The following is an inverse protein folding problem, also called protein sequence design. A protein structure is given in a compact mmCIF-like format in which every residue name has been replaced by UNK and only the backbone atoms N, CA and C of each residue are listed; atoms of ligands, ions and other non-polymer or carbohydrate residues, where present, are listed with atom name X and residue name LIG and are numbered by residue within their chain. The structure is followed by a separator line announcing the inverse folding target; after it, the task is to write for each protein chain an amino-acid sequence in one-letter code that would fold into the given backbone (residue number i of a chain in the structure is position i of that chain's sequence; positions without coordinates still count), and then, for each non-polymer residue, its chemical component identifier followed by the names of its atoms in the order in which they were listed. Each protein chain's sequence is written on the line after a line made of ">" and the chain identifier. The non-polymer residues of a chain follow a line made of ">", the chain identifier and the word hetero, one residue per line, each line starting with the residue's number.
data_IF_682834679427
#
_entry.id   IF_682834679427
#
_cell.length_a   1.000
_cell.length_b   1.000
_cell.length_c   1.000
_cell.angle_alpha   90.00
_cell.angle_beta   90.00
_cell.angle_gamma   90.00
#
_symmetry.space_group_name_H-M   'P 1'
#
loop_
_entity.id
_entity.type
_entity.pdbx_description
1 polymer ?
#
# COMPACT_ATOMS: atom_id res chain seq x y z
N UNK A 1 34.93 9.07 0.31
CA UNK A 1 34.13 7.44 0.40
C UNK A 1 33.02 7.95 -0.88
N UNK A 2 33.59 6.69 -1.70
CA UNK A 2 32.51 6.63 -3.01
C UNK A 2 31.16 6.01 -2.29
N UNK A 3 29.95 6.76 -2.46
CA UNK A 3 28.84 5.86 -2.27
C UNK A 3 28.33 5.73 -3.75
N UNK A 4 28.79 3.97 -3.34
CA UNK A 4 28.45 3.12 -5.03
C UNK A 4 26.95 3.55 -4.68
N UNK A 5 26.07 3.67 -6.21
CA UNK A 5 25.21 3.66 -6.51
C UNK A 5 23.77 2.66 -6.00
N UNK A 6 23.55 2.61 -4.56
CA UNK A 6 22.79 1.80 -3.98
C UNK A 6 21.27 1.86 -5.07
N UNK A 7 20.74 0.29 -5.54
CA UNK A 7 20.02 0.35 -6.40
C UNK A 7 18.58 0.27 -5.48
N UNK A 8 17.93 1.57 -5.34
CA UNK A 8 17.22 1.39 -4.29
C UNK A 8 15.39 0.76 -4.47
N UNK A 9 15.33 0.88 -6.00
CA UNK A 9 14.10 0.55 -6.88
C UNK A 9 13.99 -1.10 -6.29
N UNK A 10 15.23 -1.90 -6.17
CA UNK A 10 14.64 -3.55 -5.45
C UNK A 10 14.22 -3.74 -4.69
N UNK A 11 14.42 -3.01 -3.45
CA UNK A 11 13.84 -2.60 -2.52
C UNK A 11 12.10 -1.95 -2.54
N UNK A 12 12.22 -1.06 -3.03
CA UNK A 12 10.45 -0.99 -3.81
C UNK A 12 10.31 -1.73 -4.01
N UNK A 13 10.38 -2.76 -4.84
CA UNK A 13 9.98 -4.11 -5.43
C UNK A 13 9.02 -5.00 -4.55
N UNK A 14 10.47 -5.64 -3.91
CA UNK A 14 10.09 -6.44 -2.91
C UNK A 14 8.92 -5.10 -2.08
N UNK A 15 8.84 -3.79 -1.54
CA UNK A 15 8.05 -4.03 -0.65
C UNK A 15 6.60 -4.08 -1.55
N UNK A 16 6.64 -3.75 -3.16
CA UNK A 16 5.05 -3.48 -3.43
C UNK A 16 4.64 -5.47 -3.61
N UNK A 17 5.51 -6.09 -3.84
CA UNK A 17 5.77 -7.59 -3.80
C UNK A 17 4.85 -8.40 -2.55
N UNK A 18 5.48 -7.75 -1.47
CA UNK A 18 5.13 -8.00 0.26
C UNK A 18 3.96 -7.53 0.55
N UNK A 19 3.66 -6.44 -0.20
CA UNK A 19 2.45 -5.66 0.29
C UNK A 19 1.50 -6.33 -0.40
N UNK A 20 1.49 -6.64 -1.81
CA UNK A 20 0.34 -7.28 -2.43
C UNK A 20 0.05 -8.70 -2.02
N UNK A 21 1.21 -9.52 -1.94
CA UNK A 21 1.07 -10.78 -1.43
C UNK A 21 0.32 -10.40 -0.24
N UNK A 22 0.33 -9.88 0.87
CA UNK A 22 0.12 -10.08 2.45
C UNK A 22 -1.72 -9.45 2.20
N UNK A 23 -1.92 -8.10 1.10
CA UNK A 23 -3.49 -8.13 0.92
C UNK A 23 -4.40 -9.05 0.51
N UNK A 24 -3.37 -9.45 -0.50
CA UNK A 24 -4.36 -10.47 -1.29
C UNK A 24 -4.61 -12.10 -0.38
N UNK A 25 -3.63 -12.14 0.84
CA UNK A 25 -3.54 -13.41 1.69
C UNK A 25 -4.95 -13.03 2.57
N UNK A 26 -4.77 -11.93 3.34
CA UNK A 26 -5.34 -11.43 3.94
C UNK A 26 -6.64 -11.11 4.20
N UNK A 27 -7.15 -10.84 3.03
CA UNK A 27 -8.36 -10.37 1.83
C UNK A 27 -9.04 -11.84 2.05
N UNK A 28 -8.24 -12.88 1.44
CA UNK A 28 -8.88 -13.93 0.95
C UNK A 28 -8.72 -14.62 3.00
N UNK A 29 -8.57 -14.24 4.07
CA UNK A 29 -8.52 -15.00 5.03
C UNK A 29 -10.00 -14.05 5.60
N UNK A 30 -10.02 -12.87 5.52
CA UNK A 30 -10.96 -12.35 5.95
C UNK A 30 -12.02 -12.23 5.87
N UNK A 31 -12.18 -12.78 3.83
CA UNK A 31 -13.71 -13.16 3.37
C UNK A 31 -14.04 -14.59 3.92
N UNK A 32 -12.90 -15.71 4.57
CA UNK A 32 -12.92 -16.76 4.46
C UNK A 32 -13.41 -17.12 5.61
N UNK A 33 -13.03 -16.41 6.96
CA UNK A 33 -13.36 -16.67 7.85
C UNK A 33 -14.79 -15.66 8.51
N UNK A 34 -15.62 -14.82 7.20
CA UNK A 34 -16.38 -13.92 7.43
C UNK A 34 -16.04 -12.57 8.50
N UNK A 35 -14.69 -12.04 8.45
CA UNK A 35 -14.73 -11.35 9.81
C UNK A 35 -15.26 -10.09 9.48
N UNK A 36 -15.42 -8.99 10.08
CA UNK A 36 -16.01 -7.55 9.41
C UNK A 36 -14.41 -6.97 9.46
N UNK A 37 -14.61 -6.05 7.67
CA UNK A 37 -13.54 -5.58 7.15
C UNK A 37 -12.99 -4.82 7.83
N UNK A 38 -11.97 -5.16 9.18
CA UNK A 38 -11.57 -3.67 9.56
C UNK A 38 -10.54 -2.91 9.02
N UNK A 39 -10.48 -1.53 9.26
CA UNK A 39 -9.10 -0.62 8.43
C UNK A 39 -7.93 -0.72 9.38
N UNK A 40 -8.18 -1.77 9.91
CA UNK A 40 -6.68 -2.06 11.19
C UNK A 40 -5.71 -2.83 9.71
N UNK A 41 -6.91 -3.94 9.74
CA UNK A 41 -5.74 -4.76 8.58
C UNK A 41 -4.81 -4.50 8.10
N UNK A 42 -5.34 -3.03 7.05
CA UNK A 42 -4.44 -2.45 6.11
C UNK A 42 -2.74 -1.87 6.64
N UNK A 43 -3.23 -1.44 8.09
CA UNK A 43 -2.18 -0.77 9.12
C UNK A 43 -1.10 -2.08 8.87
N UNK A 44 -1.52 -3.33 9.38
CA UNK A 44 -0.34 -4.20 9.96
C UNK A 44 0.10 -4.37 8.25
N UNK A 45 -0.84 -4.84 7.14
CA UNK A 45 0.20 -5.35 6.10
C UNK A 45 0.89 -3.87 5.69
N UNK A 46 0.74 -2.63 5.83
CA UNK A 46 1.63 -1.62 5.50
C UNK A 46 2.96 -1.65 6.28
N UNK A 47 2.56 -2.06 7.57
CA UNK A 47 3.47 -1.92 8.60
C UNK A 47 4.63 -3.33 8.79
N UNK A 48 4.19 -4.29 8.05
CA UNK A 48 4.80 -5.43 7.56
C UNK A 48 5.67 -5.10 6.42
N UNK A 49 5.16 -4.84 5.59
CA UNK A 49 5.88 -4.74 4.02
C UNK A 49 6.97 -4.09 4.20
N UNK A 50 6.96 -2.63 5.16
CA UNK A 50 8.37 -1.89 5.12
C UNK A 50 8.81 -2.20 5.94
N UNK A 51 8.69 -3.21 7.44
CA UNK A 51 10.00 -3.90 8.09
C UNK A 51 10.25 -4.34 7.19
N UNK A 52 10.10 -5.29 6.70
CA UNK A 52 10.44 -6.43 5.40
C UNK A 52 11.65 -6.06 4.44
N UNK A 53 10.93 -5.20 4.13
CA UNK A 53 11.91 -3.84 2.88
C UNK A 53 12.83 -3.43 3.55
N UNK A 54 13.02 -2.94 4.76
CA UNK A 54 14.12 -2.17 5.57
C UNK A 54 14.92 -3.52 6.16
N UNK A 55 14.49 -4.45 6.55
CA UNK A 55 15.12 -5.97 7.08
C UNK A 55 16.08 -6.47 5.86
N UNK A 56 15.90 -6.26 4.43
CA UNK A 56 16.31 -6.85 3.43
C UNK A 56 17.40 -5.83 3.04
N UNK A 57 17.05 -4.37 2.84
CA UNK A 57 17.67 -3.38 2.97
C UNK A 57 19.28 -3.33 3.75
N UNK A 58 18.97 -3.85 5.27
CA UNK A 58 19.86 -4.02 6.41
C UNK A 58 20.99 -5.18 6.26
N UNK A 59 20.10 -5.98 5.86
CA UNK A 59 20.90 -7.64 5.04
C UNK A 59 21.78 -7.39 4.35
N UNK A 60 21.02 -7.06 2.93
CA UNK A 60 21.96 -6.46 1.66
C UNK A 60 22.94 -6.01 2.19
N UNK A 61 23.51 -4.10 2.99
CA UNK A 61 24.16 -3.23 3.01
C UNK A 61 24.96 -3.39 4.48
N UNK A 62 24.21 -4.45 5.33
CA UNK A 62 24.70 -4.02 6.66
C UNK A 62 24.71 -2.95 7.38
N UNK A 63 24.08 -1.79 6.86
CA UNK A 63 23.34 -0.44 7.57
C UNK A 63 22.56 0.09 7.26
N UNK A 64 21.97 0.81 8.09
CA UNK A 64 20.33 1.10 7.81
C UNK A 64 20.13 2.55 6.88
N UNK A 65 18.88 2.86 6.58
CA UNK A 65 18.84 3.59 5.39
C UNK A 65 18.95 5.36 6.13
N UNK A 66 20.15 5.70 4.95
CA UNK A 66 19.75 6.86 5.34
C UNK A 66 18.66 7.96 5.34
N UNK A 67 18.68 9.19 5.17
CA UNK A 67 17.71 10.25 5.46
C UNK A 67 16.70 10.48 4.01
N UNK A 68 17.93 10.36 2.77
CA UNK A 68 17.13 10.52 1.53
C UNK A 68 16.71 8.98 0.90
N UNK A 69 17.35 8.10 1.10
CA UNK A 69 16.46 6.81 0.73
C UNK A 69 15.51 6.64 1.75
N UNK A 70 15.11 6.99 2.92
CA UNK A 70 13.90 6.57 3.90
C UNK A 70 12.89 7.79 3.28
N UNK A 71 13.19 9.02 2.53
CA UNK A 71 12.58 9.41 2.26
C UNK A 71 11.74 9.28 0.48
N UNK A 72 12.46 8.79 0.10
CA UNK A 72 12.33 8.28 -1.33
C UNK A 72 11.75 6.89 -1.16
N UNK A 73 11.96 5.73 -0.14
CA UNK A 73 11.40 4.62 -0.32
C UNK A 73 9.79 4.89 0.49
N UNK A 74 9.43 5.88 1.19
CA UNK A 74 8.36 6.07 1.91
C UNK A 74 7.26 6.49 0.87
N UNK A 75 8.18 7.40 0.21
CA UNK A 75 6.87 8.09 -0.96
C UNK A 75 6.33 7.24 -1.80
N UNK A 76 7.41 6.37 -2.74
CA UNK A 76 7.41 5.65 -3.61
C UNK A 76 6.55 4.56 -3.00
N UNK A 77 6.71 3.50 -2.11
CA UNK A 77 5.98 2.87 -1.57
C UNK A 77 4.44 3.11 -1.42
N UNK A 78 4.44 4.63 -0.90
CA UNK A 78 3.37 4.91 -0.66
C UNK A 78 2.21 5.06 -2.19
N UNK A 79 3.03 5.87 -2.76
CA UNK A 79 2.42 5.58 -4.33
C UNK A 79 2.06 4.28 -5.03
N UNK A 80 3.02 3.06 -4.69
CA UNK A 80 3.22 1.95 -4.81
C UNK A 80 1.73 1.19 -4.38
N UNK A 81 1.50 1.24 -3.22
CA UNK A 81 0.00 0.91 -2.17
C UNK A 81 -0.92 1.44 -2.70
N UNK A 82 -1.17 2.45 -3.43
CA UNK A 82 -2.22 2.98 -3.85
C UNK A 82 -2.39 2.56 -5.13
N UNK A 83 -1.62 2.59 -6.00
CA UNK A 83 -2.07 2.11 -7.56
C UNK A 83 -2.03 0.44 -6.98
N UNK A 84 -1.70 -0.40 -6.28
CA UNK A 84 -2.00 -1.75 -5.95
C UNK A 84 -3.70 -1.56 -5.80
N UNK A 85 -4.15 -1.10 -4.53
CA UNK A 85 -5.33 -0.97 -3.55
C UNK A 85 -6.31 -0.19 -5.08
N UNK A 86 -5.97 0.67 -5.99
CA UNK A 86 -6.64 0.81 -7.01
C UNK A 86 -7.00 -0.22 -7.95
N UNK A 87 -5.71 -0.99 -8.06
CA UNK A 87 -5.73 -2.30 -9.25
C UNK A 87 -6.65 -3.63 -8.53
N UNK A 88 -6.63 -3.50 -6.89
CA UNK A 88 -7.45 -4.66 -6.71
C UNK A 88 -8.85 -4.12 -5.99
N UNK A 89 -9.23 -2.81 -6.02
CA UNK A 89 -10.79 -2.23 -6.17
C UNK A 89 -11.35 -2.61 -8.07
N UNK A 90 -10.58 -2.07 -8.46
CA UNK A 90 -10.99 -2.39 -9.79
C UNK A 90 -10.77 -3.44 -10.20
N UNK A 91 -10.40 -4.85 -9.90
CA UNK A 91 -10.56 -6.30 -10.16
C UNK A 91 -11.63 -6.81 -9.63
N UNK A 92 -11.72 -6.73 -8.03
CA UNK A 92 -13.06 -6.62 -7.81
C UNK A 92 -14.59 -6.22 -8.06
N UNK A 93 -14.48 -4.71 -8.59
CA UNK A 93 -15.31 -4.18 -9.37
C UNK A 93 -16.01 -5.30 -10.43
N UNK A 94 -14.48 -5.14 -11.51
CA UNK A 94 -14.82 -6.02 -12.78
C UNK A 94 -14.94 -7.49 -12.26
N UNK A 95 -14.86 -8.55 -11.05
CA UNK A 95 -15.99 -9.50 -10.93
C UNK A 95 -17.12 -9.37 -10.52
N UNK A 96 -17.43 -8.72 -10.03
CA UNK A 96 -18.85 -8.32 -8.97
C UNK A 96 -19.33 -7.85 -10.36
N UNK A 97 -19.53 -7.26 -11.57
CA UNK A 97 -19.76 -6.21 -12.31
C UNK A 97 -20.41 -7.42 -13.75
N UNK A 98 -18.94 -8.79 -13.72
CA UNK A 98 -19.25 -9.84 -14.63
C UNK A 98 -20.00 -10.57 -13.88
N UNK A 99 -20.32 -10.87 -12.64
CA UNK A 99 -21.24 -11.87 -11.80
C UNK A 99 -22.72 -11.56 -12.19
N UNK A 100 -23.06 -9.69 -11.86
CA UNK A 100 -24.54 -9.55 -11.82
C UNK A 100 -24.93 -9.20 -12.87
N UNK A 101 -23.97 -8.46 -14.60
CA UNK A 101 -24.57 -8.47 -15.79
C UNK A 101 -24.66 -9.63 -16.63
N UNK A 102 -23.45 -10.11 -16.21
CA UNK A 102 -22.91 -11.02 -17.11
C UNK A 102 -22.22 -10.21 -18.89
N UNK A 103 -21.86 -10.97 -19.76
CA UNK A 103 -20.93 -10.29 -20.85
C UNK A 103 -21.30 -9.68 -21.58
N UNK A 104 -23.41 -9.47 -21.69
CA UNK A 104 -23.98 -8.91 -22.95
C UNK A 104 -24.94 -7.78 -22.61
N UNK A 105 -24.94 -7.41 -21.36
CA UNK A 105 -25.76 -6.00 -20.54
C UNK A 105 -24.60 -4.63 -20.98
N UNK A 106 -24.08 -4.52 -21.81
CA UNK A 106 -23.15 -3.18 -21.12
C UNK A 106 -24.13 -1.83 -22.03
N UNK A 107 -24.81 -1.89 -22.67
CA UNK A 107 -25.52 -0.67 -23.21
C UNK A 107 -26.45 -0.44 -22.30
N UNK A 108 -27.63 -1.05 -21.38
CA UNK A 108 -28.23 -0.60 -20.15
C UNK A 108 -27.49 -0.16 -19.13
N UNK A 109 -26.21 -0.48 -18.58
CA UNK A 109 -25.49 -0.12 -17.80
C UNK A 109 -24.61 1.28 -17.90
N UNK A 110 -24.79 1.92 -19.09
CA UNK A 110 -24.11 2.94 -19.78
C UNK A 110 -25.52 4.12 -19.54
N UNK A 111 -26.98 3.86 -18.90
CA UNK A 111 -27.95 4.90 -18.78
C UNK A 111 -27.86 5.08 -17.39
N UNK A 112 -28.11 4.13 -16.68
CA UNK A 112 -28.09 3.68 -15.43
C UNK A 112 -26.59 4.29 -14.48
N UNK A 113 -25.56 3.81 -15.20
CA UNK A 113 -24.03 4.83 -14.65
C UNK A 113 -24.03 6.14 -14.71
N UNK A 114 -24.71 6.52 -15.94
CA UNK A 114 -25.11 8.51 -16.61
C UNK A 114 -25.80 9.05 -15.17
N UNK A 115 -26.89 8.19 -14.91
CA UNK A 115 -27.74 8.57 -13.48
C UNK A 115 -27.21 8.68 -12.16
N UNK A 116 -26.29 7.42 -11.77
CA UNK A 116 -25.36 7.31 -10.54
C UNK A 116 -24.44 8.37 -10.37
N UNK A 117 -23.81 9.21 -11.67
CA UNK A 117 -22.83 10.19 -11.60
C UNK A 117 -23.51 10.79 -11.60
N UNK A 118 -24.81 11.66 -12.45
CA UNK A 118 -25.40 12.77 -12.16
C UNK A 118 -25.82 12.77 -10.57
N UNK A 119 -26.44 11.64 -9.83
CA UNK A 119 -27.00 11.32 -8.81
C UNK A 119 -25.51 12.30 -7.65
N UNK A 120 -24.30 11.91 -8.18
CA UNK A 120 -23.19 11.83 -7.12
C UNK A 120 -22.50 13.34 -7.41
N UNK A 121 -22.74 13.88 -8.71
CA UNK A 121 -22.55 15.53 -9.06
C UNK A 121 -22.46 16.55 -8.04
N UNK A 122 -23.71 16.02 -6.99
CA UNK A 122 -24.13 17.18 -5.65
C UNK A 122 -22.39 16.94 -4.55
N UNK A 123 -21.87 16.13 -4.60
CA UNK A 123 -20.98 15.78 -3.43
C UNK A 123 -20.06 15.41 -3.52
N UNK A 124 -19.49 15.30 -5.02
CA UNK A 124 -18.42 15.40 -5.24
C UNK A 124 -16.86 16.12 -4.87
N UNK A 125 -17.55 17.50 -3.97
CA UNK A 125 -16.30 17.71 -3.84
C UNK A 125 -16.12 17.55 -1.97
N UNK A 126 -16.67 17.06 -1.07
CA UNK A 126 -17.23 16.18 0.05
C UNK A 126 -16.14 14.75 -0.23
N UNK A 127 -16.81 14.19 -1.25
CA UNK A 127 -15.43 12.71 -1.96
C UNK A 127 -14.63 12.84 -1.89
N UNK A 128 -13.37 13.87 -3.01
CA UNK A 128 -12.83 14.40 -3.37
C UNK A 128 -12.06 14.79 -1.98
N UNK A 129 -12.62 15.46 -0.82
CA UNK A 129 -11.91 16.21 0.42
C UNK A 129 -11.55 14.89 0.92
N UNK A 130 -12.73 13.14 1.20
CA UNK A 130 -12.44 12.45 1.74
C UNK A 130 -11.26 11.85 1.45
N UNK A 131 -11.44 11.60 0.25
CA UNK A 131 -9.65 10.74 -0.88
C UNK A 131 -8.86 11.29 -0.79
N UNK A 132 -8.74 12.51 0.01
CA UNK A 132 -7.38 13.40 -0.18
C UNK A 132 -7.12 13.17 1.06
N UNK A 133 -7.72 13.57 2.69
CA UNK A 133 -7.71 12.85 3.34
C UNK A 133 -7.03 11.50 4.12
N UNK A 134 -7.78 10.70 3.12
CA UNK A 134 -7.45 9.32 2.97
C UNK A 134 -5.83 9.17 3.03
N UNK A 135 -5.68 9.43 1.67
CA UNK A 135 -4.78 9.54 1.04
C UNK A 135 -3.18 10.20 1.96
N UNK A 136 -3.41 11.19 2.27
CA UNK A 136 -2.71 12.16 3.52
C UNK A 136 -2.50 11.27 4.92
N UNK A 137 -3.18 10.47 5.22
CA UNK A 137 -3.20 9.58 6.32
C UNK A 137 -2.40 8.44 6.15
N UNK A 138 -2.73 7.70 4.51
CA UNK A 138 -1.76 6.51 4.48
C UNK A 138 -0.52 6.64 4.08
N UNK A 139 -0.29 8.30 3.79
CA UNK A 139 1.18 8.83 3.54
C UNK A 139 2.01 9.06 4.80
N UNK A 140 1.41 9.49 5.57
CA UNK A 140 1.38 9.51 7.41
C UNK A 140 2.23 8.36 7.73
N UNK A 141 1.19 7.35 7.70
CA UNK A 141 1.19 5.87 8.57
C UNK A 141 2.61 5.22 7.74
N UNK A 142 2.83 5.28 5.84
CA UNK A 142 3.46 4.74 5.67
C UNK A 142 5.21 5.28 5.87
N UNK A 143 5.39 6.58 5.99
CA UNK A 143 6.16 7.67 6.30
C UNK A 143 6.82 7.05 7.88
N UNK A 144 5.76 6.66 9.15
CA UNK A 144 6.08 5.99 10.62
C UNK A 144 6.23 4.95 10.22
N UNK A 145 5.64 4.06 9.16
CA UNK A 145 6.10 2.67 9.35
C UNK A 145 8.08 2.19 8.92
N UNK A 146 8.06 2.79 7.91
CA UNK A 146 9.72 3.08 7.50
C UNK A 146 10.64 3.74 8.47
N UNK A 147 9.53 4.95 9.58
CA UNK A 147 10.55 5.47 10.36
C UNK A 147 10.77 4.38 11.71
N UNK A 148 9.76 3.87 12.06
CA UNK A 148 9.76 2.90 13.31
C UNK A 148 11.01 1.68 12.73
N UNK A 149 10.54 1.45 11.62
CA UNK A 149 11.57 -0.03 11.38
C UNK A 149 12.80 0.48 11.17
N UNK A 150 13.13 1.05 10.36
CA UNK A 150 14.35 2.00 10.18
C UNK A 150 15.64 2.00 11.99
N UNK A 151 14.78 2.67 12.95
CA UNK A 151 15.45 3.04 14.06
C UNK A 151 15.13 1.44 15.03
N UNK A 152 14.36 0.64 14.63
CA UNK A 152 14.06 -0.63 15.28
C UNK A 152 15.95 -1.00 14.63
N UNK A 153 16.10 -1.85 13.74
CA UNK A 153 17.17 -1.80 13.16
C UNK A 153 18.38 -1.00 13.38
N UNK A 154 18.02 -0.25 13.74
CA UNK A 154 19.44 1.42 13.71
C UNK A 154 19.72 0.20 15.44
N UNK A 155 18.68 0.20 16.51
CA UNK A 155 19.17 -0.49 17.59
C UNK A 155 19.95 -1.64 17.77
N UNK A 156 18.90 -2.42 16.76
CA UNK A 156 19.55 -3.79 16.56
C UNK A 156 21.29 -4.26 16.34
N UNK A 157 21.77 -3.11 15.12
CA UNK A 157 23.02 -3.50 14.82
C UNK A 157 23.85 -2.85 16.19
N UNK A 158 23.46 -1.82 16.90
CA UNK A 158 24.79 -1.19 17.95
C UNK A 158 24.62 -1.94 19.01
N UNK A 159 23.76 -3.99 18.80
CA UNK A 159 23.80 -4.25 20.26
C UNK A 159 24.48 -5.76 19.44
N UNK A 160 24.06 -5.84 18.55
CA UNK A 160 25.35 -7.18 17.34
C UNK A 160 27.02 -6.81 17.02
N UNK A 161 26.75 -5.20 17.10
CA UNK A 161 28.20 -4.90 17.29
C UNK A 161 28.54 -3.73 18.24
N UNK A 162 28.45 -4.11 19.34
CA UNK A 162 29.40 -3.73 20.27
C UNK A 162 30.75 -3.64 20.29
N UNK A 163 31.63 -2.20 19.81
CA UNK A 163 32.83 -2.02 20.00
C UNK A 163 33.24 -2.27 21.62
#
# INVERSE_FOLDING_TARGET
>A
MQTADVSINKYLLWFSLVYFASSLVFGMVVSYLDLETNSFLGLIILMLSALITVQLFVNDHRRVLTRRELRYLSFWSWLASVLISVIELLAVFAYSFYEIYGMIAWLDVQAELSALLFELSIDLHALYAIIAVVLLVFWGLTRLAYGFANKAFTKQLARTNPL
#
